data_IF_524565648888
#
_entry.id   IF_524565648888
#
_cell.length_a   1.000
_cell.length_b   1.000
_cell.length_c   1.000
_cell.angle_alpha   90.00
_cell.angle_beta   90.00
_cell.angle_gamma   90.00
#
_symmetry.space_group_name_H-M   'P 1'
#
loop_
_entity.id
_entity.type
_entity.pdbx_description
1 polymer ?
#
# COMPACT_ATOMS: atom_id res chain seq x y z
N UNK A 1 -13.56 0.23 -14.87
CA UNK A 1 -14.10 -1.20 -15.74
C UNK A 1 -13.40 -2.00 -15.66
N UNK A 2 -12.54 -1.85 -16.76
CA UNK A 2 -10.76 -3.09 -16.94
C UNK A 2 -10.19 -3.43 -15.73
N UNK A 3 -9.85 -2.28 -14.80
CA UNK A 3 -9.28 -2.83 -13.53
C UNK A 3 -9.96 -3.79 -12.61
N UNK A 4 -11.04 -3.38 -12.41
CA UNK A 4 -12.40 -4.05 -11.56
C UNK A 4 -12.33 -5.56 -12.13
N UNK A 5 -12.90 -5.71 -13.36
CA UNK A 5 -12.85 -7.34 -13.45
C UNK A 5 -11.30 -8.17 -14.10
N UNK A 6 -10.19 -7.34 -14.29
CA UNK A 6 -8.91 -7.76 -13.97
C UNK A 6 -8.57 -8.52 -12.53
N UNK A 7 -9.05 -7.72 -11.64
CA UNK A 7 -8.70 -7.92 -9.74
C UNK A 7 -9.99 -9.01 -9.34
N UNK A 8 -11.34 -8.59 -9.77
CA UNK A 8 -12.63 -9.16 -9.18
C UNK A 8 -12.26 -10.62 -9.65
N UNK A 9 -11.66 -11.24 -10.31
CA UNK A 9 -11.69 -12.43 -11.18
C UNK A 9 -9.82 -13.47 -9.57
N UNK A 10 -9.59 -12.76 -9.30
CA UNK A 10 -8.53 -13.08 -7.98
C UNK A 10 -9.26 -12.69 -7.07
N UNK A 11 -9.89 -12.29 -6.52
CA UNK A 11 -10.76 -11.64 -5.54
C UNK A 11 -12.18 -10.81 -5.49
N UNK A 12 -13.41 -11.36 -5.47
CA UNK A 12 -13.99 -10.76 -5.78
C UNK A 12 -14.56 -9.47 -4.88
N UNK A 13 -13.90 -9.68 -3.29
CA UNK A 13 -14.37 -8.75 -1.99
C UNK A 13 -13.53 -7.76 -2.51
N UNK A 14 -11.91 -7.70 -3.03
CA UNK A 14 -11.22 -6.90 -3.06
C UNK A 14 -11.61 -5.31 -3.72
N UNK A 15 -12.43 -5.88 -5.15
CA UNK A 15 -12.89 -4.62 -5.69
C UNK A 15 -13.48 -3.48 -4.94
N UNK A 16 -14.60 -4.23 -4.09
CA UNK A 16 -15.21 -3.65 -2.92
C UNK A 16 -14.72 -2.40 -2.40
N UNK A 17 -13.75 -3.81 -1.45
CA UNK A 17 -13.00 -2.47 -0.33
C UNK A 17 -12.34 -1.62 -0.77
N UNK A 18 -11.13 -2.17 -1.93
CA UNK A 18 -10.27 -1.03 -2.14
C UNK A 18 -11.59 0.26 -2.72
N UNK A 19 -12.51 -0.13 -3.74
CA UNK A 19 -13.18 1.32 -3.83
C UNK A 19 -13.69 1.95 -2.76
N UNK A 20 -14.25 1.57 -1.73
CA UNK A 20 -14.45 2.11 -0.45
C UNK A 20 -13.06 3.10 0.33
N UNK A 21 -11.72 1.90 0.41
CA UNK A 21 -10.77 2.65 0.71
C UNK A 21 -10.50 3.92 -0.18
N UNK A 22 -10.39 3.70 -1.20
CA UNK A 22 -10.70 4.86 -2.69
C UNK A 22 -11.28 6.21 -2.44
N UNK A 23 -12.40 6.26 -1.96
CA UNK A 23 -13.37 6.86 -1.93
C UNK A 23 -13.64 7.51 -0.64
N UNK A 24 -12.59 7.27 0.38
CA UNK A 24 -12.36 7.66 2.24
C UNK A 24 -11.17 8.58 1.52
N UNK A 25 -10.24 8.41 0.67
CA UNK A 25 -9.22 9.15 0.13
C UNK A 25 -9.16 10.44 -0.42
N UNK A 26 -10.18 10.29 -1.54
CA UNK A 26 -11.00 11.29 -1.99
C UNK A 26 -11.74 12.09 -1.12
N UNK A 27 -12.35 12.12 -0.13
CA UNK A 27 -12.71 12.44 0.92
C UNK A 27 -12.14 13.22 1.38
N UNK A 28 -10.64 12.13 1.93
CA UNK A 28 -9.51 13.32 2.96
C UNK A 28 -8.85 14.30 1.28
N UNK A 29 -8.72 14.24 0.64
CA UNK A 29 -7.93 15.08 0.17
C UNK A 29 -9.05 16.25 -0.04
N UNK A 30 -10.30 16.13 -0.51
CA UNK A 30 -11.43 17.15 -0.20
C UNK A 30 -11.47 18.34 0.76
N UNK A 31 -11.57 17.35 1.88
CA UNK A 31 -11.88 17.69 3.12
C UNK A 31 -10.38 18.14 4.07
N UNK A 32 -9.44 17.63 3.63
CA UNK A 32 -7.97 17.47 4.78
C UNK A 32 -8.00 16.64 5.93
N UNK A 33 -9.07 16.21 6.01
CA UNK A 33 -9.52 15.10 7.11
C UNK A 33 -9.94 13.56 6.87
N UNK A 34 -9.33 13.00 7.59
CA UNK A 34 -9.64 11.08 7.05
C UNK A 34 -11.20 11.21 7.72
N UNK A 35 -12.21 10.41 6.98
CA UNK A 35 -13.47 10.19 7.71
C UNK A 35 -13.29 9.40 9.06
N UNK A 36 -14.60 9.65 9.73
CA UNK A 36 -15.17 9.43 11.07
C UNK A 36 -14.45 8.21 11.17
N UNK A 37 -15.28 7.31 10.19
CA UNK A 37 -15.55 5.42 10.61
C UNK A 37 -14.07 5.48 10.25
N UNK A 38 -13.06 5.47 9.52
CA UNK A 38 -11.62 5.40 9.43
C UNK A 38 -10.70 6.00 10.95
N UNK A 39 -11.13 7.18 11.62
CA UNK A 39 -10.33 7.58 11.99
C UNK A 39 -10.85 6.89 13.61
N UNK A 40 -12.18 6.30 13.61
CA UNK A 40 -12.59 5.57 14.70
C UNK A 40 -12.20 3.89 14.95
N UNK A 41 -11.56 3.67 13.59
CA UNK A 41 -10.93 1.91 13.42
C UNK A 41 -9.50 2.20 13.84
N UNK A 42 -8.87 3.26 13.16
CA UNK A 42 -7.19 3.72 13.73
C UNK A 42 -6.92 4.41 14.85
N UNK A 43 -7.70 4.43 15.44
CA UNK A 43 -7.82 5.86 16.81
C UNK A 43 -6.66 4.75 17.71
N UNK A 44 -6.63 3.74 17.61
CA UNK A 44 -5.23 3.57 18.17
C UNK A 44 -3.68 3.78 17.55
N UNK A 45 -3.92 4.04 16.58
CA UNK A 45 -2.46 4.10 16.10
C UNK A 45 -1.64 5.66 16.44
N UNK A 46 -2.70 6.40 16.79
CA UNK A 46 -2.07 8.30 17.41
C UNK A 46 -1.79 8.85 15.89
N UNK A 47 -2.56 8.36 14.83
CA UNK A 47 -1.87 9.15 13.16
C UNK A 47 -2.42 10.50 13.22
N UNK A 48 -1.49 11.24 12.59
CA UNK A 48 -1.58 12.86 12.46
C UNK A 48 -1.97 12.58 11.25
N UNK A 49 -3.18 13.42 11.13
CA UNK A 49 -3.85 14.39 9.67
C UNK A 49 -3.10 14.30 8.73
N UNK A 50 -2.67 15.46 9.24
CA UNK A 50 -1.94 16.07 8.03
C UNK A 50 -0.43 15.25 7.76
N UNK A 51 -0.87 15.49 6.51
CA UNK A 51 0.21 15.09 5.20
C UNK A 51 0.20 13.78 5.10
N UNK A 52 -1.12 12.91 5.90
CA UNK A 52 -1.52 11.36 5.99
C UNK A 52 -2.22 10.89 4.46
N UNK A 53 -1.52 10.08 3.83
CA UNK A 53 -2.41 9.31 2.64
C UNK A 53 -2.97 7.95 2.89
N UNK A 54 -4.04 7.66 2.94
CA UNK A 54 -5.15 6.81 2.77
C UNK A 54 -4.91 5.87 1.55
N UNK A 55 -4.76 4.44 1.31
CA UNK A 55 -5.12 3.61 0.40
C UNK A 55 -4.63 2.05 0.57
N UNK A 56 -5.32 1.83 -0.09
CA UNK A 56 -5.47 0.37 -0.07
C UNK A 56 -3.87 -0.73 -0.21
N UNK A 57 -3.33 -1.88 0.27
CA UNK A 57 -2.33 -2.53 -0.14
C UNK A 57 -2.95 -3.85 -0.23
N UNK A 58 -1.73 -4.39 -0.89
CA UNK A 58 -2.09 -5.97 -1.30
C UNK A 58 -1.05 -6.56 -0.62
N UNK A 59 -1.35 -7.67 -0.16
CA UNK A 59 -0.56 -8.51 0.60
C UNK A 59 -0.82 -10.23 -0.10
N UNK A 60 0.35 -10.63 -0.55
CA UNK A 60 0.98 -11.47 -1.30
C UNK A 60 2.05 -12.38 -0.97
N UNK A 61 2.47 -13.96 -1.44
CA UNK A 61 3.47 -14.38 -1.01
C UNK A 61 4.68 -14.04 -2.17
N UNK A 62 4.64 -14.42 -3.35
CA UNK A 62 5.36 -14.43 -4.43
C UNK A 62 4.24 -13.87 -5.47
N UNK A 63 4.01 -12.30 -5.50
CA UNK A 63 3.15 -11.56 -6.53
C UNK A 63 4.44 -11.50 -7.94
N UNK A 64 3.51 -11.18 -9.07
CA UNK A 64 4.10 -10.68 -10.46
C UNK A 64 4.65 -12.13 -10.78
N UNK A 65 4.21 -13.71 -11.20
CA UNK A 65 4.73 -14.81 -11.91
C UNK A 65 3.95 -14.18 -13.22
N UNK A 66 2.89 -13.36 -13.59
CA UNK A 66 2.34 -13.35 -14.60
C UNK A 66 2.75 -13.03 -15.77
N UNK A 67 1.97 -12.78 -16.89
CA UNK A 67 2.67 -12.16 -18.05
C UNK A 67 2.10 -10.63 -18.21
N UNK A 68 1.02 -10.24 -17.94
CA UNK A 68 0.40 -8.80 -17.39
C UNK A 68 0.99 -8.33 -16.79
N UNK A 69 2.21 -8.03 -16.12
CA UNK A 69 2.56 -7.69 -15.04
C UNK A 69 2.48 -5.98 -14.90
N UNK A 70 2.41 -5.02 -16.02
CA UNK A 70 2.53 -4.03 -15.52
C UNK A 70 0.91 -3.41 -15.53
N UNK A 71 -0.11 -4.50 -16.16
CA UNK A 71 -1.59 -4.00 -16.25
C UNK A 71 -1.66 -4.77 -14.70
N UNK A 72 -1.27 -5.62 -14.35
CA UNK A 72 -1.62 -5.92 -12.69
C UNK A 72 -1.38 -4.68 -11.78
N UNK A 73 -0.24 -4.42 -11.91
CA UNK A 73 -0.04 -2.90 -10.80
C UNK A 73 -1.03 -1.74 -11.40
N UNK A 74 -0.91 -1.49 -12.32
CA UNK A 74 -1.65 0.01 -13.15
C UNK A 74 -3.51 -0.40 -12.39
N UNK A 75 -4.04 -1.74 -12.86
CA UNK A 75 -5.29 -2.03 -12.15
C UNK A 75 -5.11 -1.86 -10.75
N UNK A 76 -4.11 -1.82 -10.23
CA UNK A 76 -4.77 -1.80 -8.44
C UNK A 76 -4.16 -0.25 -8.09
N UNK A 77 -3.22 0.29 -8.65
CA UNK A 77 -3.52 2.01 -8.65
C UNK A 77 -4.82 2.86 -9.10
N UNK A 78 -5.42 2.13 -10.14
CA UNK A 78 -6.59 2.78 -10.73
C UNK A 78 -7.43 2.49 -9.52
N UNK A 79 -7.55 1.28 -8.90
CA UNK A 79 -8.34 1.17 -7.64
C UNK A 79 -7.95 1.82 -5.92
N UNK A 80 -6.91 2.95 -6.00
CA UNK A 80 -6.54 3.25 -4.95
C UNK A 80 -5.23 2.66 -4.22
N UNK A 81 -4.84 1.88 -4.76
CA UNK A 81 -3.48 1.14 -4.65
C UNK A 81 -2.61 2.20 -4.24
N UNK A 82 -1.64 1.88 -2.70
CA UNK A 82 -0.66 2.76 -2.28
C UNK A 82 1.13 1.66 -2.66
N UNK A 83 0.41 0.43 -1.84
CA UNK A 83 1.38 -0.41 -1.47
C UNK A 83 1.30 -2.07 -2.00
N UNK A 84 2.20 -2.66 -1.96
CA UNK A 84 1.94 -4.54 -1.68
C UNK A 84 3.13 -4.69 -0.69
N UNK A 85 2.74 -5.60 -0.15
CA UNK A 85 3.97 -6.37 1.12
C UNK A 85 4.23 -8.07 0.41
N UNK A 86 4.86 -8.44 0.01
CA UNK A 86 5.24 -9.43 -0.45
C UNK A 86 6.42 -10.57 0.57
N UNK A 87 6.19 -11.66 0.65
CA UNK A 87 7.26 -12.42 1.05
C UNK A 87 8.93 -12.30 0.12
N UNK A 88 8.59 -11.98 -1.38
CA UNK A 88 9.24 -11.85 -2.02
C UNK A 88 8.25 -11.89 -3.52
N UNK A 89 9.32 -10.92 -4.79
CA UNK A 89 8.61 -10.34 -5.76
C UNK A 89 8.89 -11.81 -6.68
N UNK A 90 8.20 -12.00 -7.34
CA UNK A 90 8.39 -13.24 -8.22
C UNK A 90 9.24 -12.39 -9.89
N UNK A 91 9.18 -11.39 -10.27
CA UNK A 91 10.32 -11.19 -10.87
C UNK A 91 10.22 -9.28 -10.54
N UNK A 92 11.97 -9.26 -10.76
CA UNK A 92 12.01 -7.62 -10.67
C UNK A 92 11.01 -6.36 -11.63
N UNK A 93 10.82 -7.12 -12.48
CA UNK A 93 10.42 -6.39 -13.38
C UNK A 93 8.65 -6.03 -12.62
N UNK A 94 8.03 -6.72 -12.26
CA UNK A 94 7.10 -6.38 -11.56
C UNK A 94 6.98 -5.75 -10.40
N UNK A 95 8.12 -6.00 -9.49
CA UNK A 95 8.80 -4.59 -8.49
C UNK A 95 8.86 -3.61 -9.31
N UNK A 96 9.57 -3.30 -10.52
CA UNK A 96 9.85 -2.08 -11.30
C UNK A 96 8.48 -1.68 -11.68
N UNK A 97 7.22 -2.76 -12.01
CA UNK A 97 6.16 -1.69 -12.38
C UNK A 97 5.70 -0.85 -11.54
N UNK A 98 5.40 -1.57 -9.86
CA UNK A 98 4.45 -0.99 -8.82
C UNK A 98 5.09 0.50 -8.73
N UNK A 99 6.59 0.46 -8.76
CA UNK A 99 7.46 1.80 -8.46
C UNK A 99 7.14 2.90 -9.54
N UNK A 100 6.81 2.27 -10.72
CA UNK A 100 6.48 3.53 -11.90
C UNK A 100 5.14 3.59 -11.93
N UNK A 101 4.42 3.25 -10.99
CA UNK A 101 3.02 3.90 -10.68
C UNK A 101 2.61 4.09 -9.82
N UNK A 102 3.98 4.67 -8.97
CA UNK A 102 4.41 5.33 -7.52
C UNK A 102 3.62 4.71 -6.25
N UNK A 103 3.54 2.97 -6.30
CA UNK A 103 3.36 2.30 -5.26
C UNK A 103 4.32 1.93 -4.71
N UNK A 104 4.47 1.50 -3.28
CA UNK A 104 5.76 1.28 -2.72
C UNK A 104 6.15 -0.23 -2.55
N UNK A 105 6.49 -1.02 -2.89
CA UNK A 105 7.19 -2.36 -3.11
C UNK A 105 7.54 -3.07 -2.07
N UNK A 106 6.70 -3.36 -0.76
CA UNK A 106 7.82 -3.57 0.64
C UNK A 106 7.66 -5.44 0.46
N UNK A 107 8.69 -5.78 1.32
CA UNK A 107 8.84 -6.97 1.86
C UNK A 107 9.11 -6.85 2.93
N UNK A 108 8.17 -8.11 3.53
CA UNK A 108 8.17 -8.91 4.79
C UNK A 108 8.76 -10.16 5.27
N UNK A 109 9.23 -10.57 5.81
CA UNK A 109 10.23 -12.19 6.74
C UNK A 109 8.53 -12.65 6.57
N UNK A 110 7.53 -12.45 7.52
CA UNK A 110 6.06 -13.06 7.67
C UNK A 110 5.24 -11.99 7.56
N UNK A 111 4.55 -13.02 7.16
CA UNK A 111 3.28 -12.13 6.32
C UNK A 111 2.03 -12.78 7.47
N UNK A 112 1.85 -12.02 8.26
CA UNK A 112 1.00 -12.49 9.42
C UNK A 112 0.00 -11.09 9.56
N UNK A 113 -0.65 -10.83 8.27
CA UNK A 113 -1.63 -9.80 7.98
C UNK A 113 -3.08 -10.60 7.21
N UNK A 114 -4.56 -10.15 8.00
CA UNK A 114 -5.57 -10.26 7.58
C UNK A 114 -6.22 -9.58 6.78
N UNK A 115 -7.13 -9.42 5.91
CA UNK A 115 -8.16 -8.79 5.30
C UNK A 115 -8.70 -7.57 6.09
N UNK A 116 -8.42 -6.51 6.46
CA UNK A 116 -9.15 -5.61 6.71
C UNK A 116 -8.24 -4.97 8.00
N UNK A 117 -6.97 -5.20 7.70
CA UNK A 117 -5.71 -4.68 9.61
C UNK A 117 -5.32 -3.32 8.37
N UNK A 118 -5.01 -2.58 9.55
CA UNK A 118 -4.70 -1.10 8.91
C UNK A 118 -2.75 -1.42 9.44
N UNK A 119 -2.04 -0.69 8.26
CA UNK A 119 -0.99 -0.74 8.62
C UNK A 119 -0.25 1.17 8.27
N UNK A 120 0.01 1.37 9.54
CA UNK A 120 0.58 2.89 9.31
C UNK A 120 2.20 3.22 9.23
N UNK A 121 2.33 3.66 8.47
CA UNK A 121 3.88 4.12 8.33
C UNK A 121 3.99 5.83 8.84
N UNK A 122 4.83 5.71 9.61
CA UNK A 122 4.95 7.44 9.94
C UNK A 122 6.43 7.98 8.73
N UNK A 123 6.04 8.93 8.33
CA UNK A 123 7.62 9.80 8.14
C UNK A 123 7.68 8.64 6.86
N UNK A 124 6.98 8.28 6.13
CA UNK A 124 7.35 7.69 5.09
C UNK A 124 8.43 8.09 3.92
N UNK A 125 8.00 9.55 3.75
CA UNK A 125 9.05 10.16 2.73
C UNK A 125 10.73 10.03 3.31
N UNK A 126 9.85 10.82 4.08
CA UNK A 126 11.65 10.62 5.12
C UNK A 126 12.57 9.69 4.67
N UNK A 127 11.67 8.76 5.10
CA UNK A 127 12.49 7.19 5.04
C UNK A 127 13.17 7.02 3.30
N UNK A 128 12.54 6.89 2.49
CA UNK A 128 12.49 7.12 1.20
C UNK A 128 13.71 7.89 0.70
N UNK A 129 13.54 9.42 1.04
CA UNK A 129 14.32 10.27 0.60
C UNK A 129 15.73 10.21 1.61
N UNK A 130 15.97 9.49 2.64
CA UNK A 130 17.12 8.84 3.26
C UNK A 130 17.64 7.81 2.77
N UNK A 131 17.21 6.87 1.96
CA UNK A 131 17.58 5.54 1.28
C UNK A 131 17.44 4.43 2.26
N UNK A 132 16.37 4.69 3.59
CA UNK A 132 16.71 3.54 4.61
C UNK A 132 15.92 1.99 3.88
N UNK A 133 16.53 0.73 3.87
CA UNK A 133 16.10 -0.04 3.19
C UNK A 133 14.79 -0.67 4.18
N UNK A 134 14.94 -0.40 5.81
CA UNK A 134 14.21 -1.13 6.19
C UNK A 134 13.25 0.38 7.05
N UNK A 135 12.02 0.18 7.21
CA UNK A 135 11.14 0.67 7.78
C UNK A 135 9.83 0.22 8.62
N UNK A 136 10.13 0.89 10.23
CA UNK A 136 9.52 0.70 10.85
C UNK A 136 7.95 1.39 10.61
N UNK A 137 6.67 0.59 10.83
CA UNK A 137 5.74 0.56 10.52
C UNK A 137 4.75 0.00 12.09
N UNK A 138 3.63 0.09 12.13
CA UNK A 138 2.24 -0.55 12.84
C UNK A 138 1.20 -1.40 12.09
N UNK A 139 0.63 -2.10 12.73
CA UNK A 139 -0.04 -2.91 12.10
C UNK A 139 -1.47 -3.01 13.20
N UNK A 140 -2.31 -2.57 12.62
CA UNK A 140 -3.44 -2.71 13.63
C UNK A 140 -4.16 -3.94 13.39
N UNK A 141 -4.48 -5.04 13.87
CA UNK A 141 -5.20 -5.76 13.52
C UNK A 141 -6.22 -6.41 14.88
N UNK A 142 -7.50 -6.71 14.87
CA UNK A 142 -8.65 -6.96 15.74
C UNK A 142 -8.69 -6.06 16.85
N UNK A 143 -8.10 -4.49 16.55
CA UNK A 143 -8.02 -3.98 17.82
C UNK A 143 -6.62 -3.54 18.59
N UNK A 144 -5.80 -4.54 18.06
CA UNK A 144 -4.30 -4.67 18.69
C UNK A 144 -3.27 -4.21 17.97
N UNK A 145 -2.40 -3.29 18.53
CA UNK A 145 -1.32 -2.70 17.44
C UNK A 145 -0.30 -3.53 17.95
N UNK A 146 0.52 -4.15 16.82
CA UNK A 146 2.10 -4.48 16.57
C UNK A 146 2.71 -3.71 15.67
N UNK A 147 4.07 -3.44 16.58
CA UNK A 147 5.51 -3.00 15.75
C UNK A 147 5.88 -4.18 14.62
N UNK A 148 5.80 -3.71 13.50
CA UNK A 148 6.66 -4.30 12.38
C UNK A 148 7.66 -3.59 11.65
N UNK A 149 8.58 -4.64 11.05
CA UNK A 149 9.37 -4.05 10.16
C UNK A 149 9.13 -4.29 8.62
N UNK A 150 9.26 -3.32 7.53
CA UNK A 150 8.76 -3.33 6.35
C UNK A 150 10.09 -3.13 5.15
N UNK A 151 10.66 -4.10 4.41
CA UNK A 151 11.96 -3.60 3.92
C UNK A 151 11.13 -3.18 1.93
N UNK A 152 12.23 -2.09 2.14
CA UNK A 152 11.58 -1.59 0.22
C UNK A 152 12.99 -2.08 -0.10
N UNK A 153 13.97 -2.49 0.04
CA UNK A 153 15.06 -2.94 -0.62
C UNK A 153 15.88 -1.12 -1.33
N UNK A 154 16.96 -1.62 -2.21
CA UNK A 154 17.30 -0.46 -2.86
C UNK A 154 16.79 0.10 -3.96
N UNK A 155 16.62 1.43 -3.81
CA UNK A 155 15.69 2.47 -4.30
C UNK A 155 17.18 2.92 -5.18
N UNK A 156 17.11 3.39 -6.43
CA UNK A 156 17.56 4.28 -7.81
C UNK A 156 16.92 6.19 -7.17
N UNK A 157 18.06 6.96 -7.20
CA UNK A 157 16.95 8.49 -7.25
C UNK A 157 16.16 8.59 -8.03
N UNK A 158 15.87 8.33 -9.22
CA UNK A 158 14.45 8.32 -10.35
C UNK A 158 13.58 7.10 -9.84
N UNK A 159 13.57 6.18 -8.98
CA UNK A 159 13.01 4.89 -8.26
C UNK A 159 12.31 6.09 -6.88
N UNK A 160 12.89 7.16 -5.98
CA UNK A 160 12.53 7.98 -5.27
C UNK A 160 11.71 8.39 -5.55
N UNK A 161 12.63 9.24 -6.77
CA UNK A 161 11.85 10.58 -7.02
C UNK A 161 10.29 10.14 -7.84
N UNK A 162 9.94 9.01 -8.38
CA UNK A 162 8.62 8.72 -8.60
C UNK A 162 7.06 8.50 -7.25
N UNK A 163 7.93 7.59 -6.74
CA UNK A 163 7.40 7.46 -5.23
C UNK A 163 7.05 8.40 -4.68
N UNK A 164 7.98 9.40 -4.42
CA UNK A 164 7.73 10.23 -3.39
C UNK A 164 6.72 11.61 -4.77
N UNK A 165 6.74 11.68 -5.54
CA UNK A 165 5.67 12.44 -6.76
C UNK A 165 4.24 11.45 -6.44
N UNK A 166 4.26 10.68 -6.00
CA UNK A 166 2.51 9.59 -5.77
C UNK A 166 2.15 9.04 -7.04
#
# INVERSE_FOLDING_TARGET
KLAEFALSRKDPAYVGKAKEVKADEEARRETGKLPEHVLKKVEKLNISEEGTIYGSCVVAGKPGDGSAREQAASCQRVLGGIANIAREYATKRYRSNLINWGMLPFTAEKLHFKVGDYIYIENIDRYIRDGAEKIPAKQLSGGNVKDIELSVGSLTQDEKNIILKG
#
